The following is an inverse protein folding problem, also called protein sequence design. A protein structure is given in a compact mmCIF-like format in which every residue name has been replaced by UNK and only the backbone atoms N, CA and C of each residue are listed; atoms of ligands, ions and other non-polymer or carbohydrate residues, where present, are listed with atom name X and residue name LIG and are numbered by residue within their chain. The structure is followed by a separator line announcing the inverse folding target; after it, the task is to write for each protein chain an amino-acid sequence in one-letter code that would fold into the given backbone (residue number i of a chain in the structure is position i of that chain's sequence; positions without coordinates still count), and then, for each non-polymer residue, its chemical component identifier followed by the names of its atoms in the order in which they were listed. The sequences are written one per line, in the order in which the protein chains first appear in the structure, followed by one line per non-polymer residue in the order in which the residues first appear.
data_IF_106454848345
#
_entry.id   IF_106454848345
#
_cell.length_a   1.000
_cell.length_b   1.000
_cell.length_c   1.000
_cell.angle_alpha   90.00
_cell.angle_beta   90.00
_cell.angle_gamma   90.00
#
_symmetry.space_group_name_H-M   'P 1'
#
loop_
_entity.id
_entity.type
_entity.pdbx_description
1 polymer ?
#
# COMPACT_ATOMS: atom_id res chain seq x y z
N UNK A 1 8.34 -0.02 2.30
CA UNK A 1 7.45 -1.55 1.89
C UNK A 1 8.72 -2.32 1.54
N UNK A 2 8.80 -3.92 2.24
CA UNK A 2 10.07 -4.03 2.28
C UNK A 2 9.10 -5.26 1.02
N UNK A 3 9.77 -5.68 0.26
CA UNK A 3 9.20 -7.11 -0.73
C UNK A 3 10.08 -8.04 -0.23
N UNK A 4 10.37 -9.29 -0.11
CA UNK A 4 10.91 -10.79 0.37
C UNK A 4 10.72 -11.47 -1.27
N UNK A 5 11.59 -12.04 -1.90
CA UNK A 5 11.23 -12.91 -2.75
C UNK A 5 11.66 -14.14 -1.77
N UNK A 6 10.88 -15.72 -2.54
CA UNK A 6 11.26 -17.03 -1.74
C UNK A 6 12.86 -16.95 -1.88
N UNK A 7 13.39 -16.60 -2.97
CA UNK A 7 15.22 -16.73 -2.51
C UNK A 7 15.52 -15.74 -1.66
N UNK A 8 15.23 -15.17 -0.51
CA UNK A 8 15.42 -14.33 0.32
C UNK A 8 15.81 -12.62 -0.17
N UNK A 9 16.10 -12.75 -1.59
CA UNK A 9 16.19 -11.06 -2.48
C UNK A 9 15.20 -10.78 -1.73
N UNK A 10 15.68 -8.98 -1.26
CA UNK A 10 14.95 -7.88 -0.75
C UNK A 10 14.78 -6.83 -1.70
N UNK A 11 13.52 -6.05 -1.84
CA UNK A 11 13.91 -4.66 -2.31
C UNK A 11 12.93 -4.06 -1.54
N UNK A 12 13.29 -2.64 -0.96
CA UNK A 12 12.60 -1.63 0.20
C UNK A 12 12.34 -0.40 -0.88
N UNK A 13 11.17 -0.08 -1.22
CA UNK A 13 10.47 0.77 -1.37
C UNK A 13 10.00 1.91 -0.05
N UNK A 14 10.47 3.22 -0.38
CA UNK A 14 9.89 4.22 0.22
C UNK A 14 8.58 5.21 -0.67
N UNK A 15 7.45 5.41 0.27
CA UNK A 15 6.24 5.99 -0.19
C UNK A 15 5.83 7.36 0.43
N UNK A 16 5.58 8.46 -0.11
CA UNK A 16 4.84 9.39 0.47
C UNK A 16 3.23 9.01 0.01
N UNK A 17 2.25 9.67 0.76
CA UNK A 17 1.30 9.56 0.84
C UNK A 17 0.29 10.73 1.14
N UNK A 18 -0.31 11.08 0.57
CA UNK A 18 -0.96 13.04 1.57
C UNK A 18 -2.69 11.64 2.01
N UNK A 19 -3.22 11.97 3.11
CA UNK A 19 -4.07 11.73 3.86
C UNK A 19 -5.17 12.75 3.56
N UNK A 20 -5.15 13.87 3.77
CA UNK A 20 -6.28 14.90 4.04
C UNK A 20 -5.98 16.21 2.79
N UNK A 21 -6.35 17.01 2.84
CA UNK A 21 -5.82 18.23 2.47
C UNK A 21 -5.51 19.48 3.45
N UNK A 22 -5.00 20.46 3.23
CA UNK A 22 -4.88 21.45 4.32
C UNK A 22 -5.47 21.90 5.49
N UNK A 23 -6.78 21.78 4.53
CA UNK A 23 -8.04 21.90 5.57
C UNK A 23 -8.66 20.73 6.60
N UNK A 24 -8.18 19.81 6.59
CA UNK A 24 -7.85 18.46 7.18
C UNK A 24 -9.33 17.86 6.90
N UNK A 25 -9.59 18.12 5.66
CA UNK A 25 -10.17 17.24 5.02
C UNK A 25 -9.93 15.49 4.31
N UNK A 26 -10.22 14.65 5.14
CA UNK A 26 -9.70 13.37 4.67
C UNK A 26 -9.83 12.88 3.13
N UNK A 27 -9.40 12.33 2.69
CA UNK A 27 -9.64 12.02 1.06
C UNK A 27 -10.19 10.54 1.62
N UNK A 28 -10.25 10.06 0.09
CA UNK A 28 -11.29 9.14 -0.04
C UNK A 28 -12.88 9.23 0.24
N UNK A 29 -13.23 7.86 0.13
CA UNK A 29 -14.72 7.42 0.03
C UNK A 29 -15.18 6.45 1.03
N UNK A 30 -16.80 6.60 1.47
CA UNK A 30 -16.76 6.05 2.57
C UNK A 30 -18.45 6.68 3.39
N UNK A 31 -18.93 5.73 4.45
CA UNK A 31 -19.41 5.80 4.83
C UNK A 31 -19.67 6.70 6.28
N UNK A 32 -20.31 7.94 6.76
CA UNK A 32 -19.73 8.91 7.94
C UNK A 32 -18.66 9.09 7.71
N UNK A 33 -18.09 8.80 9.32
CA UNK A 33 -16.09 9.52 9.11
C UNK A 33 -15.70 8.40 8.57
N UNK A 34 -15.91 7.37 8.26
CA UNK A 34 -15.04 6.29 7.75
C UNK A 34 -14.67 7.01 6.30
N UNK A 35 -13.36 6.19 5.91
CA UNK A 35 -13.37 6.66 4.59
C UNK A 35 -11.84 5.90 4.30
N UNK A 36 -12.54 5.08 2.92
CA UNK A 36 -11.74 3.99 2.53
C UNK A 36 -10.60 4.58 1.42
N UNK A 37 -9.34 4.41 1.05
CA UNK A 37 -8.59 5.21 0.46
C UNK A 37 -7.59 4.45 -0.43
N UNK A 38 -7.63 3.86 -1.47
CA UNK A 38 -6.95 3.23 -2.57
C UNK A 38 -5.84 3.64 -3.08
N UNK A 39 -4.80 3.91 -2.79
CA UNK A 39 -3.16 4.25 -3.67
C UNK A 39 -2.48 3.23 -4.28
N UNK A 40 -1.89 3.79 -5.39
CA UNK A 40 -1.22 2.58 -6.56
C UNK A 40 0.02 2.97 -5.26
N UNK A 41 0.95 1.65 -5.53
CA UNK A 41 2.24 1.05 -4.60
C UNK A 41 3.00 1.35 -6.18
N UNK A 42 2.58 0.15 -6.82
CA UNK A 42 3.35 -0.49 -8.35
C UNK A 42 2.70 -1.16 -8.83
N UNK A 43 2.93 -1.12 -10.44
CA UNK A 43 2.10 -1.41 -11.65
C UNK A 43 3.09 -2.09 -12.29
N UNK A 44 2.31 -3.18 -13.07
CA UNK A 44 3.40 -4.30 -14.00
C UNK A 44 4.26 -5.60 -13.17
N UNK A 45 3.98 -5.35 -11.81
CA UNK A 45 4.84 -6.59 -10.99
C UNK A 45 5.08 -7.80 -11.62
N UNK A 46 6.02 -8.22 -12.08
CA UNK A 46 6.35 -9.94 -12.18
C UNK A 46 6.99 -10.47 -10.83
N UNK A 47 6.26 -11.46 -10.76
CA UNK A 47 7.21 -12.69 -9.76
C UNK A 47 7.70 -13.96 -10.18
N UNK A 48 9.08 -13.46 -10.34
CA UNK A 48 9.69 -14.62 -11.55
C UNK A 48 10.04 -16.03 -10.55
N UNK A 49 9.90 -16.05 -9.20
CA UNK A 49 10.07 -16.98 -8.89
C UNK A 49 8.57 -17.55 -8.04
N UNK A 50 8.69 -18.78 -7.98
CA UNK A 50 7.72 -19.59 -7.35
C UNK A 50 7.79 -19.98 -5.69
N UNK A 51 6.83 -19.18 -5.43
CA UNK A 51 6.80 -19.61 -3.32
C UNK A 51 6.19 -18.98 -2.87
N UNK A 52 6.20 -18.33 -1.11
CA UNK A 52 6.05 -17.37 -0.62
C UNK A 52 6.97 -16.30 -0.53
N UNK A 53 6.16 -15.03 -1.25
CA UNK A 53 6.79 -13.79 -1.20
C UNK A 53 5.85 -13.06 -0.11
N UNK A 54 6.78 -12.53 1.11
CA UNK A 54 6.49 -11.78 2.32
C UNK A 54 6.59 -10.19 1.98
N UNK A 55 5.60 -9.32 2.33
CA UNK A 55 5.44 -7.83 2.43
C UNK A 55 5.35 -7.33 3.93
N UNK A 56 6.67 -6.32 3.66
CA UNK A 56 6.66 -5.91 5.17
C UNK A 56 6.18 -4.25 5.72
N UNK A 57 5.49 -3.56 5.45
CA UNK A 57 4.95 -2.47 5.97
C UNK A 57 5.38 -1.65 6.95
N UNK A 58 6.15 -0.48 7.29
CA UNK A 58 6.36 0.25 8.25
C UNK A 58 5.79 1.66 7.91
N UNK A 59 5.53 2.38 8.58
CA UNK A 59 5.02 3.72 8.81
C UNK A 59 6.16 5.00 9.26
N UNK A 60 6.63 5.72 8.12
CA UNK A 60 7.20 6.98 8.80
C UNK A 60 7.35 7.74 9.59
N UNK A 61 5.56 7.63 9.91
CA UNK A 61 5.18 8.77 11.28
C UNK A 61 5.50 8.64 12.43
N UNK A 62 5.82 10.15 13.03
CA UNK A 62 6.97 10.13 14.36
C UNK A 62 5.89 9.17 15.82
N UNK A 63 4.79 9.47 15.15
CA UNK A 63 3.88 8.88 16.64
C UNK A 63 3.43 7.21 16.06
N UNK A 64 3.78 6.42 16.97
CA UNK A 64 3.47 4.64 16.98
C UNK A 64 2.60 4.32 16.83
N UNK A 65 1.08 5.13 17.34
CA UNK A 65 0.40 5.03 16.92
C UNK A 65 -0.68 5.97 16.01
N UNK A 66 -1.39 5.56 14.80
CA UNK A 66 -1.94 6.67 13.99
C UNK A 66 -3.67 6.88 14.49
N UNK A 67 -3.32 7.58 15.72
CA UNK A 67 -5.03 7.86 15.41
C UNK A 67 -5.55 7.99 14.35
N UNK A 68 -7.11 7.58 14.46
CA UNK A 68 -8.26 7.71 13.38
C UNK A 68 -7.38 6.53 11.81
N UNK A 69 -6.43 6.31 11.64
CA UNK A 69 -6.25 4.77 10.86
C UNK A 69 -6.74 3.96 11.58
N UNK A 70 -7.85 3.08 10.89
CA UNK A 70 -8.36 1.93 11.84
C UNK A 70 -7.55 0.64 11.17
N UNK A 71 -7.30 0.91 10.02
CA UNK A 71 -6.92 -0.42 8.95
C UNK A 71 -5.77 0.56 7.40
N UNK A 72 -4.92 -0.73 7.25
CA UNK A 72 -4.09 -0.15 6.57
C UNK A 72 -3.55 -1.73 5.98
N UNK A 73 -3.46 -2.06 4.04
CA UNK A 73 -3.10 -2.91 3.81
C UNK A 73 -2.54 -3.18 2.37
N UNK A 74 -1.94 -3.85 2.05
CA UNK A 74 -2.04 -3.99 0.22
C UNK A 74 -2.50 -5.32 0.04
N UNK A 75 -3.40 -4.41 -1.50
CA UNK A 75 -4.17 -5.16 -2.20
C UNK A 75 -3.28 -5.80 -3.74
N UNK A 76 -3.15 -6.57 -3.89
CA UNK A 76 -2.62 -7.66 -5.39
C UNK A 76 -3.58 -7.34 -6.29
N UNK A 77 -3.81 -7.22 -7.21
CA UNK A 77 -4.94 -7.88 -8.05
C UNK A 77 -3.82 -7.71 -9.50
N UNK A 78 -4.20 -9.08 -10.34
CA UNK A 78 -4.42 -9.51 -11.61
C UNK A 78 -4.12 -8.13 -12.46
N UNK A 79 -3.10 -8.06 -13.33
CA UNK A 79 -3.19 -7.38 -14.29
C UNK A 79 -3.88 -7.87 -15.09
N UNK A 80 -4.96 -7.33 -15.92
CA UNK A 80 -5.82 -7.29 -16.76
C UNK A 80 -5.13 -7.17 -18.40
N UNK A 81 -4.49 -7.94 -18.61
CA UNK A 81 -4.10 -7.93 -20.42
C UNK A 81 -4.89 -7.06 -20.96
N UNK A 82 -5.12 -5.60 -21.49
CA UNK A 82 -6.31 -5.14 -22.25
C UNK A 82 -5.27 -6.01 -23.68
N UNK A 83 -6.02 -6.87 -24.14
CA UNK A 83 -6.38 -7.55 -25.39
C UNK A 83 -6.27 -5.78 -26.48
N UNK A 84 -5.41 -5.18 -26.76
CA UNK A 84 -5.03 -3.85 -27.72
C UNK A 84 -5.62 -4.93 -29.34
#
# INVERSE_FOLDING_TARGET
VTATSPSGRMITDTLEYMLSDIKGKRYGDGFGNIKDLSLAYRKGVYFPETGKYTFTINHGMRAEVLPGVYDFGIRIRKTEFSKK
#
